data_IF_214528463186
#
_entry.id   IF_214528463186
#
_cell.length_a   1.000
_cell.length_b   1.000
_cell.length_c   1.000
_cell.angle_alpha   90.00
_cell.angle_beta   90.00
_cell.angle_gamma   90.00
#
_symmetry.space_group_name_H-M   'P 1'
#
loop_
_entity.id
_entity.type
_entity.pdbx_description
1 polymer ?
#
# COMPACT_ATOMS: atom_id res chain seq x y z
N UNK A 1 22.45 -34.93 74.60
CA UNK A 1 22.40 -33.29 74.79
C UNK A 1 23.26 -32.95 73.38
N UNK A 2 23.33 -33.88 72.45
CA UNK A 2 23.96 -33.76 70.98
C UNK A 2 23.01 -33.73 70.29
N UNK A 3 21.93 -34.61 69.84
CA UNK A 3 21.20 -34.86 68.51
C UNK A 3 20.30 -33.22 68.55
N UNK A 4 20.40 -32.49 69.20
CA UNK A 4 19.13 -31.61 68.79
C UNK A 4 19.51 -30.40 67.80
N UNK A 5 21.22 -30.39 68.00
CA UNK A 5 21.81 -29.32 67.14
C UNK A 5 22.56 -29.59 66.35
N UNK A 6 22.32 -31.31 65.72
CA UNK A 6 22.54 -31.61 64.52
C UNK A 6 21.50 -31.04 63.06
N UNK A 7 20.18 -31.28 63.79
CA UNK A 7 19.28 -31.32 62.55
C UNK A 7 18.99 -29.99 61.78
N UNK A 8 19.42 -28.66 63.13
CA UNK A 8 19.11 -27.38 61.95
C UNK A 8 20.37 -27.41 61.16
N UNK A 9 21.41 -27.70 61.33
CA UNK A 9 22.50 -27.35 60.89
C UNK A 9 22.27 -28.36 59.41
N UNK A 10 21.81 -29.40 59.19
CA UNK A 10 21.90 -30.52 57.67
C UNK A 10 21.05 -29.98 57.02
N UNK A 11 19.33 -29.14 57.81
CA UNK A 11 18.31 -28.17 56.92
C UNK A 11 19.09 -27.20 56.38
N UNK A 12 20.14 -26.56 56.96
CA UNK A 12 20.47 -25.12 56.54
C UNK A 12 21.64 -25.64 55.52
N UNK A 13 22.33 -26.85 55.49
CA UNK A 13 23.50 -27.27 54.49
C UNK A 13 22.38 -27.62 52.89
N UNK A 14 20.81 -27.84 53.48
CA UNK A 14 20.46 -28.56 52.32
C UNK A 14 19.71 -27.08 51.76
N UNK A 15 19.30 -25.96 52.20
CA UNK A 15 18.75 -25.35 51.68
C UNK A 15 19.51 -24.65 51.32
N UNK A 16 20.80 -23.93 51.60
CA UNK A 16 22.43 -23.53 51.03
C UNK A 16 22.47 -24.22 49.89
N UNK A 17 22.42 -25.57 49.70
CA UNK A 17 22.93 -26.20 48.10
C UNK A 17 21.26 -26.06 47.22
N UNK A 18 20.38 -26.03 47.30
CA UNK A 18 19.55 -25.71 46.64
C UNK A 18 19.14 -24.33 46.38
N UNK A 19 19.89 -23.47 46.94
CA UNK A 19 20.06 -22.15 46.45
C UNK A 19 21.12 -21.98 45.84
N UNK A 20 22.51 -22.46 45.71
CA UNK A 20 23.15 -22.48 44.74
C UNK A 20 22.86 -23.51 43.61
N UNK A 21 22.47 -24.08 43.26
CA UNK A 21 22.13 -24.82 41.85
C UNK A 21 20.99 -23.76 41.01
N UNK A 22 20.36 -22.47 41.68
CA UNK A 22 19.40 -22.21 41.12
C UNK A 22 20.02 -21.05 40.43
N UNK A 23 21.49 -20.52 40.81
CA UNK A 23 22.04 -19.29 39.81
C UNK A 23 23.09 -19.90 39.18
N UNK A 24 22.70 -20.98 38.86
CA UNK A 24 24.03 -21.71 37.79
C UNK A 24 23.37 -22.17 36.46
N UNK A 25 21.71 -21.89 36.07
CA UNK A 25 20.68 -22.18 35.58
C UNK A 25 21.44 -21.15 34.33
N UNK A 26 21.65 -19.83 34.36
CA UNK A 26 21.30 -18.74 33.60
C UNK A 26 22.36 -18.54 32.96
N UNK A 27 23.76 -19.32 32.72
CA UNK A 27 24.34 -19.14 31.71
C UNK A 27 24.49 -19.83 30.00
N UNK A 28 23.53 -20.84 30.39
CA UNK A 28 23.73 -21.52 29.23
C UNK A 28 22.55 -21.26 28.12
N UNK A 29 21.83 -19.76 28.19
CA UNK A 29 21.15 -19.60 27.55
C UNK A 29 21.13 -18.21 26.45
N UNK A 30 22.66 -17.80 26.67
CA UNK A 30 23.03 -16.77 26.07
C UNK A 30 24.12 -17.25 24.57
N UNK A 31 24.10 -18.26 24.47
CA UNK A 31 24.79 -18.14 23.18
C UNK A 31 23.95 -18.75 22.05
N UNK A 32 22.83 -19.04 22.04
CA UNK A 32 21.72 -19.22 21.12
C UNK A 32 20.96 -18.31 20.53
N UNK A 33 20.87 -16.99 21.47
CA UNK A 33 20.06 -15.37 21.38
C UNK A 33 21.51 -14.83 20.96
N UNK A 34 21.42 -15.00 19.50
CA UNK A 34 22.38 -13.85 18.54
C UNK A 34 21.63 -13.11 18.39
N UNK A 35 21.08 -11.87 18.82
CA UNK A 35 20.70 -10.90 18.64
C UNK A 35 21.63 -10.59 17.41
N UNK A 36 21.03 -10.14 16.26
CA UNK A 36 21.76 -9.43 14.75
C UNK A 36 22.29 -8.65 14.56
N UNK A 37 23.63 -8.24 14.88
CA UNK A 37 24.31 -7.11 15.00
C UNK A 37 24.04 -5.99 13.71
N UNK A 38 23.94 -4.85 14.54
CA UNK A 38 23.61 -3.70 13.39
C UNK A 38 24.34 -3.80 11.77
N UNK A 39 25.77 -4.65 12.06
CA UNK A 39 26.14 -4.60 10.75
C UNK A 39 25.71 -5.60 9.94
N UNK A 40 24.61 -6.78 10.37
CA UNK A 40 23.95 -7.68 9.65
C UNK A 40 22.74 -6.85 9.08
N UNK A 41 22.68 -5.86 9.33
CA UNK A 41 21.13 -5.28 8.35
C UNK A 41 22.18 -4.15 7.72
N UNK A 42 22.97 -3.74 7.65
CA UNK A 42 24.33 -2.26 6.47
C UNK A 42 24.33 -3.33 5.35
N UNK A 43 24.47 -4.28 4.80
CA UNK A 43 24.63 -5.28 4.07
C UNK A 43 23.32 -5.12 3.18
N UNK A 44 23.35 -4.09 1.92
CA UNK A 44 22.36 -4.01 1.00
C UNK A 44 21.68 -4.74 0.60
N UNK A 45 22.57 -6.27 0.26
CA UNK A 45 21.63 -7.69 -0.20
C UNK A 45 20.35 -8.23 1.05
N UNK A 46 21.11 -7.81 2.21
CA UNK A 46 20.81 -8.78 3.07
C UNK A 46 19.61 -8.11 3.76
N UNK A 47 19.46 -6.83 3.79
CA UNK A 47 18.39 -6.01 4.39
C UNK A 47 16.75 -6.41 3.25
N UNK A 48 17.28 -6.79 1.70
CA UNK A 48 15.65 -7.12 0.98
C UNK A 48 15.57 -8.45 1.14
N UNK A 49 16.25 -9.66 2.23
CA UNK A 49 15.80 -10.75 2.19
C UNK A 49 14.61 -10.96 3.46
N UNK A 50 15.57 -9.88 4.37
CA UNK A 50 14.72 -9.99 5.95
C UNK A 50 13.40 -9.44 5.99
N UNK A 51 13.17 -8.26 5.42
CA UNK A 51 11.89 -7.54 5.49
C UNK A 51 11.13 -7.96 4.32
N UNK A 52 10.10 -8.91 5.26
CA UNK A 52 8.75 -8.75 4.63
C UNK A 52 8.56 -10.20 3.74
N UNK A 53 9.42 -11.03 3.93
CA UNK A 53 8.93 -12.22 3.39
C UNK A 53 9.07 -13.17 4.26
N UNK A 54 7.97 -14.04 4.14
CA UNK A 54 7.74 -15.41 4.52
C UNK A 54 8.28 -16.43 4.01
N UNK A 55 9.14 -17.45 4.54
CA UNK A 55 9.73 -18.32 2.92
C UNK A 55 11.52 -18.23 2.56
N UNK A 56 11.86 -17.57 3.06
CA UNK A 56 12.97 -17.25 2.44
C UNK A 56 13.26 -16.73 1.35
N UNK A 57 14.46 -16.71 0.04
CA UNK A 57 14.35 -16.28 -1.21
C UNK A 57 13.65 -16.08 -2.18
N UNK A 58 12.91 -17.33 -1.95
CA UNK A 58 11.38 -17.83 -2.70
C UNK A 58 10.68 -17.14 -2.42
N UNK A 59 9.99 -16.74 -1.34
CA UNK A 59 8.68 -16.35 -0.47
C UNK A 59 7.92 -15.01 -0.71
N UNK A 60 7.17 -14.87 -0.51
CA UNK A 60 5.90 -14.23 -0.67
C UNK A 60 6.73 -12.95 0.54
N UNK A 61 6.43 -11.74 -0.25
CA UNK A 61 6.82 -10.35 0.23
C UNK A 61 5.30 -9.77 0.42
N UNK A 62 5.44 -9.66 2.24
CA UNK A 62 3.92 -9.12 2.56
C UNK A 62 3.88 -7.93 2.61
N UNK A 63 4.95 -7.66 3.25
CA UNK A 63 5.57 -6.05 3.29
C UNK A 63 6.66 -5.42 2.78
N UNK A 64 6.52 -4.52 1.83
CA UNK A 64 7.75 -3.85 1.42
C UNK A 64 8.04 -4.40 -0.54
N UNK A 65 8.74 -3.55 -0.83
CA UNK A 65 8.62 -3.62 -2.61
C UNK A 65 10.09 -4.39 -2.61
N UNK A 66 9.79 -5.54 -3.68
CA UNK A 66 10.79 -6.15 -4.17
C UNK A 66 11.56 -5.33 -4.62
N UNK A 67 13.30 -5.70 -4.55
CA UNK A 67 14.33 -5.02 -5.28
C UNK A 67 14.09 -5.34 -6.91
N UNK A 68 13.52 -6.71 -7.22
CA UNK A 68 13.67 -7.23 -8.64
C UNK A 68 12.32 -6.15 -9.21
N UNK A 69 11.03 -6.34 -8.30
CA UNK A 69 10.37 -5.81 -9.07
C UNK A 69 10.38 -4.08 -9.73
N UNK A 70 12.05 -3.77 -9.31
CA UNK A 70 12.11 -2.12 -9.33
C UNK A 70 12.32 -2.23 -10.38
N UNK A 71 13.33 -3.16 -10.75
CA UNK A 71 14.42 -3.48 -12.10
C UNK A 71 13.49 -4.15 -13.41
N UNK A 72 12.43 -4.39 -12.83
CA UNK A 72 11.57 -5.33 -14.51
C UNK A 72 10.54 -4.07 -14.32
N UNK A 73 10.24 -3.22 -13.32
CA UNK A 73 9.10 -1.90 -13.75
C UNK A 73 9.27 -0.64 -13.67
N UNK A 74 10.35 -0.26 -14.98
CA UNK A 74 11.11 1.12 -14.81
C UNK A 74 10.43 1.78 -14.43
N UNK A 75 10.33 3.41 -14.71
CA UNK A 75 9.69 4.67 -14.04
C UNK A 75 8.39 4.31 -14.10
N UNK A 76 7.53 3.42 -14.52
CA UNK A 76 5.77 2.99 -14.04
C UNK A 76 5.52 2.45 -12.53
N UNK A 77 7.11 2.18 -11.70
CA UNK A 77 6.79 1.71 -10.31
C UNK A 77 6.58 2.18 -9.68
N UNK A 78 6.47 4.26 -9.91
CA UNK A 78 6.09 4.95 -9.28
C UNK A 78 5.30 4.92 -7.88
N UNK A 79 4.80 3.90 -7.86
CA UNK A 79 3.48 3.92 -6.89
C UNK A 79 3.51 2.21 -6.25
N UNK A 80 4.77 2.27 -5.57
CA UNK A 80 5.26 1.40 -4.29
C UNK A 80 4.04 1.11 -3.28
N UNK A 81 2.70 0.62 -3.41
CA UNK A 81 1.64 0.89 -2.51
C UNK A 81 0.24 0.92 -3.28
N UNK A 82 0.46 1.76 -4.28
CA UNK A 82 -1.10 1.47 -4.93
C UNK A 82 -1.22 0.69 -5.64
N UNK A 83 -2.31 -0.24 -5.52
CA UNK A 83 -2.63 -1.34 -6.46
C UNK A 83 -2.55 -1.05 -8.13
N UNK A 84 -2.79 0.24 -8.56
CA UNK A 84 -3.06 0.68 -9.82
C UNK A 84 -1.47 1.44 -10.61
N UNK A 85 -1.73 2.07 -11.51
CA UNK A 85 -0.25 3.10 -12.19
C UNK A 85 -0.52 4.29 -11.70
N UNK A 86 0.36 5.10 -10.95
CA UNK A 86 0.06 6.06 -10.00
C UNK A 86 -0.07 7.23 -10.80
N UNK A 87 0.56 7.17 -12.61
CA UNK A 87 0.53 8.46 -12.91
C UNK A 87 -1.27 8.67 -13.77
N UNK A 88 -1.24 7.47 -14.30
CA UNK A 88 -3.09 7.42 -14.46
C UNK A 88 -3.45 7.60 -13.40
N UNK A 89 -3.61 7.17 -11.68
CA UNK A 89 -4.43 7.91 -10.78
C UNK A 89 -4.38 8.80 -10.58
N UNK A 90 -3.29 9.62 -10.19
CA UNK A 90 -3.10 11.02 -10.47
C UNK A 90 -3.84 12.04 -11.79
N UNK A 91 -3.40 11.29 -12.46
CA UNK A 91 -4.39 12.27 -14.37
C UNK A 91 -5.51 12.03 -14.08
N UNK A 92 -6.01 11.02 -13.00
CA UNK A 92 -7.54 11.25 -13.26
C UNK A 92 -8.26 11.42 -12.02
N UNK A 93 -7.61 12.00 -10.87
CA UNK A 93 -8.08 12.92 -9.93
C UNK A 93 -7.79 14.31 -10.51
N UNK A 94 -6.17 14.60 -11.22
CA UNK A 94 -6.31 16.07 -11.74
C UNK A 94 -7.52 16.26 -13.17
N UNK A 95 -7.92 15.18 -14.15
CA UNK A 95 -8.67 15.55 -14.88
C UNK A 95 -10.57 16.15 -14.25
N UNK A 96 -10.42 14.91 -13.18
CA UNK A 96 -12.31 15.36 -12.33
C UNK A 96 -12.11 15.73 -11.24
N UNK A 97 -11.40 17.15 -11.45
CA UNK A 97 -10.47 18.08 -9.94
C UNK A 97 -12.17 18.77 -10.00
N UNK A 98 -12.46 19.37 -11.10
CA UNK A 98 -13.88 20.32 -11.55
C UNK A 98 -15.07 19.82 -10.91
N UNK A 99 -15.44 18.56 -10.26
CA UNK A 99 -16.19 17.31 -10.13
C UNK A 99 -16.07 17.17 -8.01
N UNK A 100 -16.87 17.60 -7.10
CA UNK A 100 -16.46 16.42 -6.28
C UNK A 100 -16.49 15.33 -5.69
N UNK A 101 -15.80 14.79 -5.50
CA UNK A 101 -15.81 13.27 -5.46
C UNK A 101 -16.63 12.73 -4.35
N UNK A 102 -17.35 11.76 -4.53
CA UNK A 102 -18.26 10.83 -3.43
C UNK A 102 -16.70 9.59 -3.17
N UNK A 103 -16.00 8.86 -3.91
CA UNK A 103 -15.20 7.85 -3.39
C UNK A 103 -14.04 7.69 -4.42
N UNK A 104 -12.78 7.59 -3.35
CA UNK A 104 -11.82 7.28 -4.33
C UNK A 104 -10.81 6.25 -3.50
N UNK A 105 -11.02 4.80 -4.56
CA UNK A 105 -9.69 3.68 -4.13
C UNK A 105 -9.02 3.46 -4.85
N UNK A 106 -7.13 3.92 -4.03
CA UNK A 106 -6.43 3.51 -4.82
C UNK A 106 -5.51 2.03 -5.15
N UNK A 107 -6.27 1.31 -4.25
CA UNK A 107 -6.08 0.11 -4.02
C UNK A 107 -7.16 -1.00 -5.28
N UNK A 108 -7.97 -0.66 -5.12
CA UNK A 108 -8.96 -1.05 -6.12
C UNK A 108 -9.47 -0.29 -7.45
N UNK A 109 -8.78 0.78 -7.64
CA UNK A 109 -8.37 1.55 -8.89
C UNK A 109 -9.64 2.12 -9.60
N UNK A 110 -10.70 2.63 -8.35
CA UNK A 110 -11.88 3.40 -8.68
C UNK A 110 -11.58 4.43 -8.13
N UNK A 111 -12.96 5.45 -8.84
CA UNK A 111 -12.61 6.67 -8.78
C UNK A 111 -14.14 7.26 -9.26
N UNK A 112 -14.99 7.51 -8.01
CA UNK A 112 -16.66 7.85 -8.35
C UNK A 112 -16.72 9.37 -7.96
N UNK A 113 -17.12 10.16 -8.61
CA UNK A 113 -17.70 11.61 -8.18
C UNK A 113 -19.07 11.72 -7.90
N UNK A 114 -19.12 12.45 -7.06
CA UNK A 114 -20.74 12.70 -7.34
C UNK A 114 -21.74 13.36 -8.13
N UNK A 115 -22.77 14.05 -8.13
CA UNK A 115 -23.77 14.72 -8.70
C UNK A 115 -23.10 15.78 -9.15
N UNK A 116 -22.36 16.05 -10.47
CA UNK A 116 -21.97 17.68 -10.90
C UNK A 116 -22.68 18.08 -11.87
N UNK A 117 -23.71 19.71 -11.45
CA UNK A 117 -24.45 20.43 -12.37
C UNK A 117 -23.40 21.50 -12.71
N UNK A 118 -23.15 21.44 -14.04
CA UNK A 118 -22.56 22.17 -15.01
C UNK A 118 -23.12 24.04 -14.94
N UNK A 119 -22.16 25.25 -14.32
CA UNK A 119 -23.00 26.31 -14.52
C UNK A 119 -23.51 26.82 -15.80
N UNK A 120 -24.57 27.05 -15.56
CA UNK A 120 -25.50 27.10 -17.09
C UNK A 120 -26.42 26.04 -17.38
N UNK A 121 -25.75 25.00 -17.26
CA UNK A 121 -26.31 23.44 -17.42
C UNK A 121 -28.01 23.43 -16.34
N UNK A 122 -29.07 24.04 -16.41
CA UNK A 122 -30.04 24.23 -15.63
C UNK A 122 -30.54 22.88 -14.93
N UNK A 123 -30.91 22.32 -16.03
CA UNK A 123 -31.56 21.11 -16.03
C UNK A 123 -30.81 19.99 -16.07
N UNK A 124 -29.48 19.25 -16.15
CA UNK A 124 -28.74 18.16 -16.16
C UNK A 124 -27.46 18.40 -15.11
N UNK A 125 -27.27 16.84 -14.75
CA UNK A 125 -26.42 16.55 -14.07
C UNK A 125 -25.92 15.58 -14.61
N UNK A 126 -24.15 15.24 -14.23
CA UNK A 126 -23.35 14.53 -14.69
C UNK A 126 -22.85 13.86 -13.39
N UNK A 127 -22.42 12.47 -13.27
CA UNK A 127 -21.30 11.58 -12.78
C UNK A 127 -20.49 10.78 -13.14
N UNK A 128 -19.14 10.54 -12.86
CA UNK A 128 -18.09 10.39 -13.83
C UNK A 128 -17.91 8.96 -12.62
N UNK A 129 -17.56 8.20 -13.07
CA UNK A 129 -16.99 6.62 -12.32
C UNK A 129 -15.60 6.29 -13.53
N UNK A 130 -14.65 6.33 -12.97
CA UNK A 130 -13.61 5.84 -13.61
C UNK A 130 -12.75 4.83 -12.93
N UNK A 131 -12.12 3.76 -13.84
CA UNK A 131 -11.85 3.02 -13.25
C UNK A 131 -10.46 2.44 -13.76
N UNK A 132 -9.00 2.37 -13.25
CA UNK A 132 -8.14 2.35 -13.66
C UNK A 132 -7.37 0.54 -13.42
N UNK A 133 -7.29 -0.13 -14.94
CA UNK A 133 -7.62 -1.15 -15.03
C UNK A 133 -5.75 -1.92 -14.98
N UNK A 134 -4.97 -1.17 -14.31
CA UNK A 134 -3.34 -1.66 -14.37
C UNK A 134 -2.14 -1.36 -13.50
N UNK A 135 -1.17 -1.72 -13.39
CA UNK A 135 -0.16 -1.13 -13.35
C UNK A 135 1.15 -0.03 -14.36
N UNK A 136 0.44 -0.69 -15.57
CA UNK A 136 1.11 0.06 -16.45
C UNK A 136 0.36 1.59 -17.25
N UNK A 137 1.19 2.39 -17.70
CA UNK A 137 0.96 3.19 -18.23
C UNK A 137 0.60 2.79 -20.02
N UNK A 138 -0.89 2.68 -20.42
CA UNK A 138 -1.05 1.91 -21.32
C UNK A 138 -2.27 2.48 -21.59
N UNK A 139 -2.98 2.18 -23.34
CA UNK A 139 -3.92 3.01 -23.30
C UNK A 139 -4.81 2.39 -23.37
N UNK A 140 -5.62 1.51 -23.30
CA UNK A 140 -6.63 0.75 -22.10
C UNK A 140 -6.31 0.57 -20.64
N UNK A 141 -5.40 1.54 -20.44
CA UNK A 141 -4.93 1.51 -18.52
C UNK A 141 -6.29 2.02 -17.88
N UNK A 142 -7.23 2.81 -18.55
CA UNK A 142 -8.21 3.63 -18.23
C UNK A 142 -9.55 3.56 -18.61
N UNK A 143 -10.85 3.48 -17.87
CA UNK A 143 -11.77 3.39 -18.90
C UNK A 143 -13.40 4.06 -17.69
N UNK A 144 -13.43 5.02 -18.33
CA UNK A 144 -14.78 6.11 -17.86
C UNK A 144 -15.51 6.20 -18.07
N UNK A 145 -17.12 6.26 -17.11
CA UNK A 145 -18.71 6.07 -17.09
C UNK A 145 -18.99 7.16 -17.01
N UNK A 146 -20.04 7.47 -17.73
CA UNK A 146 -20.53 8.90 -17.38
C UNK A 146 -22.00 8.42 -17.51
N UNK A 147 -22.88 9.44 -16.40
CA UNK A 147 -23.92 8.84 -15.99
C UNK A 147 -24.25 10.39 -16.61
N UNK A 148 -25.21 10.74 -17.17
CA UNK A 148 -26.29 12.03 -17.14
C UNK A 148 -27.51 11.75 -16.37
N UNK A 149 -28.54 13.23 -16.08
CA UNK A 149 -29.82 12.74 -15.32
C UNK A 149 -30.13 14.01 -15.98
N UNK A 150 -31.73 14.39 -16.31
CA UNK A 150 -32.11 15.83 -16.31
C UNK A 150 -33.37 15.83 -15.85
N UNK A 151 -33.60 16.70 -15.53
CA UNK A 151 -34.74 17.55 -14.45
C UNK A 151 -36.00 17.30 -15.13
N UNK A 152 -36.77 16.61 -14.96
CA UNK A 152 -38.20 16.44 -15.83
C UNK A 152 -39.12 16.70 -14.84
N UNK A 153 -39.94 17.95 -14.64
CA UNK A 153 -41.56 18.26 -13.64
C UNK A 153 -40.79 17.52 -12.36
N UNK A 154 -39.79 18.10 -12.06
CA UNK A 154 -39.23 18.10 -10.95
C UNK A 154 -38.41 17.12 -10.55
N UNK A 155 -38.45 15.61 -11.29
CA UNK A 155 -37.46 14.73 -11.03
C UNK A 155 -36.15 14.44 -11.59
N UNK A 156 -35.33 13.89 -10.67
CA UNK A 156 -33.91 13.61 -11.95
C UNK A 156 -34.41 12.47 -12.19
N UNK A 157 -34.33 12.22 -13.95
CA UNK A 157 -34.72 11.11 -14.41
C UNK A 157 -32.84 10.74 -15.71
N UNK A 158 -33.04 9.70 -15.44
CA UNK A 158 -31.83 8.93 -16.61
C UNK A 158 -31.65 9.53 -17.96
N UNK A 159 -30.92 10.46 -18.15
CA UNK A 159 -30.42 10.45 -19.98
C UNK A 159 -29.27 10.01 -20.24
N UNK A 160 -29.49 10.08 -21.72
CA UNK A 160 -28.47 8.95 -22.43
C UNK A 160 -27.52 9.77 -22.73
N UNK A 161 -26.08 9.37 -22.69
CA UNK A 161 -24.99 9.85 -22.88
C UNK A 161 -24.39 9.62 -23.89
N UNK A 162 -23.21 10.45 -25.09
CA UNK A 162 -22.93 10.11 -26.37
C UNK A 162 -21.49 9.40 -25.75
N UNK A 163 -21.18 8.15 -26.80
CA UNK A 163 -20.75 7.19 -26.33
C UNK A 163 -19.11 7.82 -25.98
N UNK A 164 -18.96 8.81 -27.34
CA UNK A 164 -18.00 9.90 -27.49
C UNK A 164 -17.34 10.69 -25.88
N UNK A 165 -18.34 10.72 -25.11
CA UNK A 165 -18.05 11.21 -24.27
C UNK A 165 -17.00 10.67 -23.14
N UNK A 166 -17.77 9.70 -22.68
CA UNK A 166 -16.28 8.73 -22.04
C UNK A 166 -14.96 8.54 -22.70
N UNK A 167 -14.75 7.77 -23.72
CA UNK A 167 -13.68 7.81 -24.73
C UNK A 167 -12.82 9.22 -24.79
N UNK A 168 -13.65 10.81 -24.63
CA UNK A 168 -13.07 11.85 -25.04
C UNK A 168 -12.43 11.69 -23.28
N UNK A 169 -13.30 11.80 -22.02
CA UNK A 169 -11.94 11.88 -20.85
C UNK A 169 -11.18 10.84 -20.60
N UNK A 170 -11.24 9.44 -20.74
CA UNK A 170 -9.98 8.57 -21.65
C UNK A 170 -8.89 9.16 -22.00
N UNK A 171 -9.14 10.10 -23.07
CA UNK A 171 -7.72 10.22 -23.69
C UNK A 171 -7.35 11.19 -23.16
N UNK A 172 -8.10 12.08 -22.42
CA UNK A 172 -7.77 13.30 -21.48
C UNK A 172 -7.15 12.80 -20.42
N UNK A 173 -7.21 11.91 -19.67
CA UNK A 173 -6.68 11.33 -18.11
C UNK A 173 -5.24 10.59 -19.27
N UNK A 174 -5.50 9.53 -19.99
CA UNK A 174 -4.49 9.27 -20.97
C UNK A 174 -3.15 10.54 -21.16
N UNK A 175 -3.36 11.46 -21.61
CA UNK A 175 -2.72 12.80 -22.24
C UNK A 175 -1.93 13.38 -20.74
N UNK A 176 -2.76 13.86 -20.17
CA UNK A 176 -2.53 13.84 -18.60
C UNK A 176 -1.46 13.07 -17.85
N UNK A 177 -1.45 11.86 -17.99
CA UNK A 177 -0.79 10.69 -17.49
C UNK A 177 0.51 10.38 -18.39
N UNK A 178 0.45 10.57 -19.62
CA UNK A 178 1.61 10.91 -20.41
C UNK A 178 2.79 11.92 -19.99
N UNK A 179 1.55 13.56 -19.37
CA UNK A 179 2.61 14.53 -19.44
C UNK A 179 3.52 14.63 -17.50
N UNK A 180 2.79 13.90 -17.01
CA UNK A 180 3.14 13.89 -15.69
C UNK A 180 4.38 12.69 -15.76
N UNK A 181 4.09 11.51 -16.47
CA UNK A 181 5.65 10.82 -16.54
C UNK A 181 6.96 11.32 -17.10
N UNK A 182 6.50 12.57 -18.23
CA UNK A 182 7.55 12.90 -18.87
C UNK A 182 8.01 14.24 -17.68
N UNK A 183 7.06 14.66 -16.92
CA UNK A 183 8.23 15.49 -15.88
C UNK A 183 8.52 14.94 -15.28
N UNK A 184 8.27 13.67 -14.38
CA UNK A 184 8.93 12.71 -13.67
C UNK A 184 10.43 12.46 -14.13
N UNK A 185 10.41 12.36 -15.04
CA UNK A 185 11.46 11.59 -15.73
C UNK A 185 12.63 12.80 -15.96
N UNK A 186 12.50 13.84 -15.97
CA UNK A 186 13.21 15.34 -16.35
C UNK A 186 13.51 15.82 -15.35
N UNK A 187 13.25 15.98 -13.97
CA UNK A 187 13.58 15.87 -12.87
C UNK A 187 14.46 15.31 -11.83
N UNK A 188 14.76 13.71 -12.39
CA UNK A 188 15.81 13.47 -11.68
C UNK A 188 16.99 13.54 -12.89
N UNK A 189 17.26 14.32 -13.63
CA UNK A 189 18.56 14.30 -14.34
C UNK A 189 19.03 15.58 -13.79
#
# INVERSE_FOLDING_TARGET
MIERVRRPLARALLAAGLGLGLLAGCESLGDNFRVPGQDEYNTGSRRDNVRGRLGGTDGIVIFGTDPASRRAGGADAAGAGIGVNAFLWRATLDTLSFMPLASADPFGGVVITDWYQPPGAGNERFRVTAYILGRTLRSDGVRVVVFRQELRQGNWVDASVSASTGTELEDQVLNRARELRAQSTSAVR
#
